data_IF_390601593805
#
_entry.id   IF_390601593805
#
_cell.length_a   1.000
_cell.length_b   1.000
_cell.length_c   1.000
_cell.angle_alpha   90.00
_cell.angle_beta   90.00
_cell.angle_gamma   90.00
#
_symmetry.space_group_name_H-M   'P 1'
#
loop_
_entity.id
_entity.type
_entity.pdbx_description
1 polymer ?
#
# COMPACT_ATOMS: atom_id res chain seq x y z
N UNK A 1 4.88 27.83 36.85
CA UNK A 1 5.32 26.54 36.96
C UNK A 1 5.34 26.13 35.23
N UNK A 2 6.78 26.64 34.52
CA UNK A 2 6.82 26.45 33.09
C UNK A 2 7.41 25.94 32.78
N UNK A 3 7.73 24.70 32.18
CA UNK A 3 8.99 23.74 31.26
C UNK A 3 8.89 24.06 30.05
N UNK A 4 9.93 24.14 29.42
CA UNK A 4 10.27 24.28 28.12
C UNK A 4 10.67 22.82 27.51
N UNK A 5 10.61 23.10 26.28
CA UNK A 5 11.45 22.25 25.19
C UNK A 5 12.10 21.42 25.51
N UNK A 6 12.16 20.37 24.27
CA UNK A 6 12.91 19.73 23.65
C UNK A 6 12.35 18.88 22.39
N UNK A 7 12.82 18.44 21.12
CA UNK A 7 13.39 19.05 20.12
C UNK A 7 13.35 17.18 19.51
N UNK A 8 12.81 17.19 18.20
CA UNK A 8 13.24 16.20 17.52
C UNK A 8 13.49 16.50 15.95
N UNK A 9 14.30 17.21 15.05
CA UNK A 9 14.78 16.89 13.94
C UNK A 9 14.72 16.04 13.15
N UNK A 10 14.01 15.87 12.09
CA UNK A 10 14.58 14.82 11.09
C UNK A 10 14.65 15.84 9.85
N UNK A 11 15.94 15.54 9.07
CA UNK A 11 16.18 16.39 7.84
C UNK A 11 15.53 15.23 7.09
N UNK A 12 14.96 15.53 5.59
CA UNK A 12 14.94 15.39 4.63
C UNK A 12 15.81 16.03 3.72
N UNK A 13 16.56 15.72 2.90
CA UNK A 13 17.57 16.87 1.30
C UNK A 13 16.28 16.11 0.37
N UNK A 14 16.10 17.45 -0.15
CA UNK A 14 16.25 17.44 -2.07
C UNK A 14 16.24 15.96 -2.50
N UNK A 15 15.59 16.15 -3.70
CA UNK A 15 15.50 16.16 -5.21
C UNK A 15 14.24 16.76 -5.49
N UNK A 16 14.71 17.95 -6.71
CA UNK A 16 15.73 17.87 -7.85
C UNK A 16 14.47 18.16 -8.97
N UNK A 17 13.67 19.38 -9.40
CA UNK A 17 12.97 19.35 -10.72
C UNK A 17 12.18 20.72 -10.76
N UNK A 18 13.52 21.44 -11.28
CA UNK A 18 13.08 22.96 -11.63
C UNK A 18 12.57 22.85 -13.06
N UNK A 19 11.05 22.96 -13.29
CA UNK A 19 10.57 23.18 -14.57
C UNK A 19 9.81 24.89 -14.54
N UNK A 20 10.79 25.40 -15.31
CA UNK A 20 10.27 26.87 -15.81
C UNK A 20 9.14 26.63 -16.35
N UNK A 21 8.30 27.80 -15.62
CA UNK A 21 6.77 28.35 -16.69
C UNK A 21 7.85 29.29 -17.40
N UNK A 22 7.56 28.84 -18.30
CA UNK A 22 8.05 30.08 -20.08
C UNK A 22 6.99 29.27 -21.00
N UNK A 23 6.93 30.40 -21.43
CA UNK A 23 5.75 30.01 -22.71
C UNK A 23 4.47 30.26 -22.39
N UNK A 24 3.95 31.71 -23.03
CA UNK A 24 3.87 32.62 -24.01
C UNK A 24 2.24 32.46 -24.22
N UNK A 25 2.30 33.91 -23.81
CA UNK A 25 1.08 34.53 -24.28
C UNK A 25 1.62 35.88 -25.61
N UNK A 26 1.46 35.34 -26.49
CA UNK A 26 2.20 36.00 -27.43
C UNK A 26 0.98 37.20 -27.74
N UNK A 27 2.25 38.53 -27.59
CA UNK A 27 2.04 39.83 -28.88
C UNK A 27 0.99 40.30 -29.57
N UNK A 28 -0.11 40.49 -28.51
CA UNK A 28 -0.85 41.47 -29.90
C UNK A 28 -0.77 42.26 -30.16
N UNK A 29 0.50 42.53 -31.55
CA UNK A 29 1.23 43.40 -31.98
C UNK A 29 0.75 44.13 -33.01
N UNK A 30 -0.15 44.99 -32.80
CA UNK A 30 -0.73 45.88 -33.60
C UNK A 30 0.28 46.64 -34.76
N UNK A 31 0.93 46.24 -35.94
CA UNK A 31 1.55 46.54 -37.10
C UNK A 31 0.47 47.36 -37.88
N UNK A 32 0.77 48.49 -37.23
CA UNK A 32 0.53 49.99 -38.17
C UNK A 32 1.63 50.08 -39.18
N UNK A 33 1.68 50.01 -40.51
CA UNK A 33 2.20 49.46 -41.44
C UNK A 33 2.25 51.03 -41.61
N UNK A 34 3.07 52.27 -41.33
CA UNK A 34 3.58 53.93 -41.82
C UNK A 34 4.09 53.05 -42.99
N UNK A 35 3.53 52.80 -44.44
CA UNK A 35 4.15 52.79 -45.88
C UNK A 35 4.26 54.41 -46.36
N UNK A 36 5.60 55.24 -46.36
CA UNK A 36 5.97 56.33 -46.76
C UNK A 36 5.14 56.68 -48.26
N UNK A 37 4.68 58.13 -48.65
CA UNK A 37 4.65 58.92 -49.54
C UNK A 37 6.10 58.73 -50.01
N UNK A 38 6.11 57.93 -51.33
CA UNK A 38 6.80 58.67 -52.18
C UNK A 38 6.70 58.67 -53.87
N UNK A 39 6.53 59.69 -54.45
CA UNK A 39 6.80 60.41 -55.74
C UNK A 39 5.54 59.40 -56.66
N UNK A 40 4.82 59.89 -57.18
CA UNK A 40 4.23 60.35 -58.48
C UNK A 40 5.17 60.23 -59.67
N UNK A 41 5.79 59.19 -60.26
CA UNK A 41 6.20 59.18 -61.43
C UNK A 41 4.70 58.77 -62.49
N UNK A 42 4.60 59.67 -63.08
CA UNK A 42 3.58 59.39 -64.27
C UNK A 42 3.83 58.89 -65.69
N UNK A 43 3.59 57.46 -65.77
CA UNK A 43 4.48 57.02 -66.88
C UNK A 43 3.32 58.01 -68.19
N UNK A 44 4.23 58.48 -69.69
CA UNK A 44 3.00 59.46 -70.19
C UNK A 44 1.80 58.08 -71.21
N UNK A 45 1.01 58.75 -71.30
CA UNK A 45 -0.30 57.95 -71.74
C UNK A 45 0.31 56.93 -73.55
N UNK A 46 -0.11 55.80 -73.36
CA UNK A 46 -0.19 55.61 -75.04
C UNK A 46 -1.23 56.02 -75.42
N UNK A 47 -0.75 57.10 -76.44
CA UNK A 47 -1.71 57.81 -77.84
C UNK A 47 -1.80 55.85 -78.32
N UNK A 48 -3.16 55.86 -79.31
CA UNK A 48 -2.67 55.19 -80.24
C UNK A 48 -3.36 53.71 -80.19
N UNK A 49 -4.73 53.20 -80.44
CA UNK A 49 -5.33 52.57 -81.39
C UNK A 49 -5.13 51.17 -81.35
N UNK A 50 -5.35 50.26 -80.36
CA UNK A 50 -5.39 48.89 -80.24
C UNK A 50 -6.22 47.95 -79.29
N UNK A 51 -7.61 48.68 -78.87
CA UNK A 51 -8.43 48.40 -78.09
C UNK A 51 -9.70 47.24 -78.49
N UNK A 52 -9.25 46.15 -79.01
CA UNK A 52 -10.69 44.96 -78.64
C UNK A 52 -10.38 43.63 -78.40
N UNK A 53 -8.84 43.06 -78.41
CA UNK A 53 -8.73 41.63 -78.17
C UNK A 53 -8.20 41.60 -76.81
N UNK A 54 -8.04 42.55 -75.84
CA UNK A 54 -7.20 42.21 -74.28
C UNK A 54 -8.30 42.30 -73.59
N UNK A 55 -9.14 42.70 -73.38
CA UNK A 55 -10.47 42.82 -72.54
C UNK A 55 -10.80 41.69 -72.23
N UNK A 56 -11.35 40.76 -73.41
CA UNK A 56 -11.75 39.73 -73.47
C UNK A 56 -10.76 38.45 -72.82
N UNK A 57 -9.85 38.68 -73.04
CA UNK A 57 -8.75 37.71 -72.72
C UNK A 57 -8.78 38.12 -71.15
N UNK A 58 -8.32 38.98 -70.71
CA UNK A 58 -8.42 39.51 -69.62
C UNK A 58 -9.31 39.01 -68.55
N UNK A 59 -10.77 39.33 -69.05
CA UNK A 59 -11.62 38.63 -68.15
C UNK A 59 -12.17 37.32 -68.39
N UNK A 60 -11.66 36.55 -69.27
CA UNK A 60 -11.38 34.99 -69.38
C UNK A 60 -10.80 34.60 -68.76
N UNK A 61 -9.28 35.34 -68.18
CA UNK A 61 -8.30 34.89 -66.94
C UNK A 61 -8.82 35.42 -65.65
N UNK A 62 -9.72 36.51 -65.66
CA UNK A 62 -9.76 36.91 -64.10
C UNK A 62 -10.81 35.51 -63.70
N UNK A 63 -11.67 35.09 -64.85
CA UNK A 63 -12.67 34.06 -64.64
C UNK A 63 -12.11 32.59 -63.98
N UNK A 64 -11.04 32.49 -64.77
CA UNK A 64 -10.40 31.05 -64.18
C UNK A 64 -9.27 31.43 -63.17
N UNK A 65 -9.32 32.56 -62.31
CA UNK A 65 -8.59 32.66 -61.36
C UNK A 65 -9.60 32.30 -60.37
N UNK A 66 -11.00 33.37 -60.60
CA UNK A 66 -11.74 33.20 -59.93
C UNK A 66 -12.41 31.51 -59.55
N UNK A 67 -12.51 30.89 -60.06
CA UNK A 67 -13.04 29.92 -60.34
C UNK A 67 -11.93 28.59 -59.52
N UNK A 68 -10.44 28.93 -59.58
CA UNK A 68 -9.70 28.54 -59.22
C UNK A 68 -9.68 28.73 -58.03
N UNK A 69 -9.68 30.43 -57.43
CA UNK A 69 -10.21 30.13 -56.14
C UNK A 69 -11.07 29.54 -55.42
N UNK A 70 -12.05 29.64 -56.01
CA UNK A 70 -13.27 28.75 -55.42
C UNK A 70 -13.48 27.33 -55.26
N UNK A 71 -12.50 26.74 -55.89
CA UNK A 71 -12.30 25.52 -55.61
C UNK A 71 -11.38 25.33 -54.39
N UNK A 72 -10.10 26.31 -53.93
CA UNK A 72 -9.39 25.95 -53.30
C UNK A 72 -10.45 26.37 -51.81
N UNK A 73 -11.38 27.65 -52.32
CA UNK A 73 -11.97 27.61 -50.41
C UNK A 73 -12.66 26.68 -50.25
N UNK A 74 -13.32 25.69 -51.10
CA UNK A 74 -14.10 24.48 -50.90
C UNK A 74 -12.70 23.29 -50.53
N UNK A 75 -12.07 23.14 -51.13
CA UNK A 75 -11.14 22.27 -50.68
C UNK A 75 -10.75 22.27 -49.12
N UNK A 76 -10.50 23.97 -48.68
CA UNK A 76 -9.82 24.21 -47.44
C UNK A 76 -11.17 23.75 -46.05
N UNK A 77 -12.42 24.86 -46.88
CA UNK A 77 -13.28 23.90 -45.99
C UNK A 77 -13.93 22.74 -45.51
N UNK A 78 -14.15 21.98 -46.47
CA UNK A 78 -13.63 20.27 -46.61
C UNK A 78 -12.65 19.46 -45.34
N UNK A 79 -11.44 20.51 -45.83
CA UNK A 79 -9.99 19.94 -44.50
C UNK A 79 -10.65 20.57 -43.17
N UNK A 80 -11.27 21.98 -43.27
CA UNK A 80 -11.86 22.26 -41.91
C UNK A 80 -12.64 21.60 -41.09
N UNK A 81 -13.64 21.32 -41.79
CA UNK A 81 -14.76 20.46 -41.19
C UNK A 81 -14.28 19.03 -40.87
N UNK A 82 -13.62 18.55 -41.94
CA UNK A 82 -13.03 17.00 -41.30
C UNK A 82 -12.30 17.34 -40.03
N UNK A 83 -11.44 18.60 -39.88
CA UNK A 83 -10.40 18.49 -38.80
C UNK A 83 -11.26 18.91 -37.47
N UNK A 84 -12.54 19.39 -38.02
CA UNK A 84 -13.63 19.47 -36.75
C UNK A 84 -13.94 18.56 -36.10
N UNK A 85 -14.58 17.48 -36.86
CA UNK A 85 -15.29 16.34 -37.02
C UNK A 85 -14.24 15.60 -36.07
N UNK A 86 -12.88 15.16 -36.13
CA UNK A 86 -11.96 14.77 -35.34
C UNK A 86 -11.37 15.37 -34.07
N UNK A 87 -11.89 16.44 -33.64
CA UNK A 87 -11.13 17.24 -33.07
C UNK A 87 -12.12 16.70 -31.90
N UNK A 88 -13.67 16.76 -32.83
CA UNK A 88 -14.90 16.34 -31.65
C UNK A 88 -14.30 14.38 -31.02
N UNK A 89 -14.57 13.80 -32.01
CA UNK A 89 -14.14 12.78 -31.87
C UNK A 89 -13.04 12.47 -30.92
N UNK A 90 -11.99 12.86 -30.42
CA UNK A 90 -10.83 12.92 -29.82
C UNK A 90 -11.51 13.66 -28.63
N UNK A 91 -12.20 14.52 -28.04
CA UNK A 91 -12.55 15.49 -27.02
C UNK A 91 -13.23 14.63 -26.19
N UNK A 92 -14.55 13.89 -27.14
CA UNK A 92 -15.47 12.68 -26.47
C UNK A 92 -14.83 11.76 -26.23
N UNK A 93 -13.41 11.06 -26.74
CA UNK A 93 -12.58 10.00 -26.49
C UNK A 93 -11.92 10.01 -24.62
N UNK A 94 -11.14 10.97 -24.67
CA UNK A 94 -10.66 11.84 -23.97
C UNK A 94 -11.67 12.06 -22.88
N UNK A 95 -12.49 12.56 -22.52
CA UNK A 95 -13.96 12.40 -21.14
C UNK A 95 -13.71 11.31 -20.57
N UNK A 96 -13.89 10.60 -21.79
CA UNK A 96 -14.16 8.88 -21.51
C UNK A 96 -13.47 8.26 -20.57
N UNK A 97 -12.27 8.28 -21.49
CA UNK A 97 -10.66 7.73 -20.84
C UNK A 97 -10.05 8.75 -19.44
N UNK A 98 -10.83 10.08 -18.50
CA UNK A 98 -10.66 10.47 -17.87
C UNK A 98 -12.18 9.90 -16.91
N UNK A 99 -13.13 9.75 -17.38
CA UNK A 99 -14.20 9.13 -16.50
C UNK A 99 -13.47 7.85 -15.97
N UNK A 100 -12.97 6.83 -16.72
CA UNK A 100 -12.48 5.80 -16.65
C UNK A 100 -11.29 5.45 -15.79
N UNK A 101 -10.39 6.72 -16.20
CA UNK A 101 -8.87 7.15 -14.78
C UNK A 101 -9.61 6.86 -13.55
N UNK A 102 -10.67 7.88 -13.35
CA UNK A 102 -11.70 8.60 -12.25
C UNK A 102 -11.95 7.13 -11.27
N UNK A 103 -12.69 6.51 -12.06
CA UNK A 103 -13.29 5.08 -11.66
C UNK A 103 -12.12 4.37 -10.88
N UNK A 104 -11.63 4.05 -12.11
CA UNK A 104 -10.15 3.08 -11.25
C UNK A 104 -9.65 3.70 -10.05
N UNK A 105 -9.49 5.05 -10.12
CA UNK A 105 -8.34 5.41 -9.14
C UNK A 105 -9.21 5.22 -7.58
N UNK A 106 -10.64 5.40 -7.76
CA UNK A 106 -11.41 5.25 -6.64
C UNK A 106 -11.57 3.69 -5.98
N UNK A 107 -11.59 3.13 -7.19
CA UNK A 107 -11.15 1.52 -6.99
C UNK A 107 -10.27 0.89 -6.15
N UNK A 108 -9.25 1.45 -6.49
CA UNK A 108 -7.89 1.63 -6.51
C UNK A 108 -7.32 1.75 -4.79
N UNK A 109 -8.19 2.84 -4.78
CA UNK A 109 -8.18 3.48 -3.58
C UNK A 109 -9.27 2.79 -2.05
N UNK A 110 -10.07 2.05 -2.40
CA UNK A 110 -10.85 1.03 -1.93
C UNK A 110 -10.05 -0.03 -1.47
N UNK A 111 -10.00 -1.00 -2.69
CA UNK A 111 -8.95 -1.89 -2.33
C UNK A 111 -7.72 -1.82 -1.92
N UNK A 112 -6.88 -0.55 -1.30
CA UNK A 112 -6.03 -0.07 -0.69
C UNK A 112 -6.75 -0.13 1.04
N UNK A 113 -7.87 0.37 0.93
CA UNK A 113 -8.15 0.24 2.23
C UNK A 113 -8.46 -0.90 2.98
N UNK A 114 -9.37 -1.54 2.29
CA UNK A 114 -9.60 -3.14 2.28
C UNK A 114 -8.45 -4.26 2.93
N UNK A 115 -7.24 -3.89 1.72
CA UNK A 115 -5.86 -4.47 2.63
C UNK A 115 -5.42 -4.14 3.61
N UNK A 116 -5.12 -3.01 4.29
CA UNK A 116 -5.09 -2.54 5.09
C UNK A 116 -5.12 -2.92 6.30
N UNK A 117 -6.96 -2.96 6.13
CA UNK A 117 -8.42 -3.75 7.35
C UNK A 117 -7.87 -4.97 7.42
N UNK A 118 -7.82 -6.09 6.41
CA UNK A 118 -7.50 -7.34 6.49
C UNK A 118 -6.30 -7.97 6.97
N UNK A 119 -5.35 -6.89 6.77
CA UNK A 119 -3.68 -7.40 6.99
C UNK A 119 -3.93 -7.38 8.67
N UNK A 120 -4.32 -5.79 9.03
CA UNK A 120 -4.11 -5.68 10.59
C UNK A 120 -4.79 -7.14 11.46
N UNK A 121 -6.29 -7.17 10.52
CA UNK A 121 -7.45 -8.18 11.19
C UNK A 121 -6.33 -9.82 10.93
N UNK A 122 -5.54 -9.69 10.36
CA UNK A 122 -4.71 -11.13 10.11
C UNK A 122 -3.85 -11.26 11.07
N UNK A 123 -3.14 -9.85 11.65
CA UNK A 123 -2.30 -9.60 12.36
C UNK A 123 -2.30 -10.27 13.87
N UNK A 124 -3.87 -9.59 13.91
CA UNK A 124 -4.48 -9.83 15.04
C UNK A 124 -4.77 -10.97 15.29
N UNK A 125 -5.37 -11.95 14.78
CA UNK A 125 -6.08 -13.58 14.73
C UNK A 125 -4.44 -14.51 14.97
N UNK A 126 -3.21 -13.89 13.98
CA UNK A 126 -1.77 -14.61 14.35
C UNK A 126 -1.43 -14.26 15.61
N UNK A 127 -1.55 -13.12 16.60
CA UNK A 127 -1.32 -13.09 18.00
C UNK A 127 -2.19 -13.76 18.90
N UNK A 128 -3.70 -13.49 18.57
CA UNK A 128 -4.73 -14.35 19.22
C UNK A 128 -4.46 -16.20 19.04
N UNK A 129 -4.10 -16.58 17.47
CA UNK A 129 -3.86 -18.05 17.58
C UNK A 129 -1.92 -18.46 18.51
N UNK A 130 -1.39 -17.63 18.28
CA UNK A 130 0.33 -17.94 19.40
C UNK A 130 0.03 -17.94 20.72
N UNK A 131 -1.25 -17.13 21.13
CA UNK A 131 -1.51 -16.94 22.44
C UNK A 131 -2.20 -17.96 22.87
N UNK A 132 -2.99 -18.71 21.82
CA UNK A 132 -3.79 -19.73 22.22
C UNK A 132 -3.16 -21.60 22.30
N UNK A 133 -2.14 -21.09 21.31
CA UNK A 133 -0.95 -22.61 21.06
C UNK A 133 -0.54 -22.43 22.16
N UNK A 134 0.49 -21.55 22.63
CA UNK A 134 1.35 -21.35 23.85
C UNK A 134 0.86 -21.64 25.06
N UNK A 135 -1.04 -21.42 25.19
CA UNK A 135 -1.70 -21.99 26.58
C UNK A 135 -2.01 -23.70 26.18
N UNK A 136 -1.55 -24.37 25.12
CA UNK A 136 -1.91 -25.22 24.85
C UNK A 136 -0.83 -25.96 25.55
N UNK A 137 0.85 -25.57 25.40
CA UNK A 137 1.60 -26.29 25.45
C UNK A 137 2.11 -25.82 27.15
N UNK A 138 1.40 -25.40 27.67
CA UNK A 138 1.38 -24.84 29.63
C UNK A 138 0.19 -25.27 29.83
N UNK A 139 -0.49 -25.49 29.52
CA UNK A 139 -1.93 -27.00 29.73
C UNK A 139 -1.14 -28.64 29.56
N UNK A 140 -0.69 -28.90 28.79
CA UNK A 140 0.08 -29.43 28.54
C UNK A 140 1.31 -30.25 29.77
N UNK A 141 2.31 -29.42 29.53
CA UNK A 141 2.96 -29.37 30.75
C UNK A 141 2.29 -29.44 32.36
N UNK A 142 0.88 -28.63 32.28
CA UNK A 142 0.81 -28.50 33.79
C UNK A 142 -0.01 -30.18 33.99
N UNK A 143 -1.17 -30.52 33.06
CA UNK A 143 -1.51 -31.94 32.99
C UNK A 143 -0.23 -33.13 33.03
N UNK A 144 1.09 -33.07 32.95
CA UNK A 144 1.71 -34.19 33.02
C UNK A 144 2.67 -33.95 34.14
N UNK A 145 2.65 -32.44 34.58
CA UNK A 145 3.07 -32.40 35.95
C UNK A 145 2.44 -33.27 37.53
N UNK A 146 0.88 -32.80 36.71
CA UNK A 146 -0.36 -33.62 37.59
C UNK A 146 -0.39 -35.12 37.66
N UNK A 147 -0.26 -35.50 36.24
CA UNK A 147 -0.21 -37.16 36.79
C UNK A 147 1.26 -37.83 36.99
N UNK A 148 2.32 -37.29 36.58
CA UNK A 148 3.93 -37.91 36.51
C UNK A 148 3.99 -37.86 37.50
N UNK A 149 3.30 -36.79 38.79
CA UNK A 149 3.80 -36.59 40.07
C UNK A 149 3.11 -36.20 41.17
N UNK A 150 1.76 -36.93 40.47
CA UNK A 150 0.69 -37.26 41.78
C UNK A 150 0.12 -36.20 42.36
N UNK A 151 -0.02 -34.86 41.72
CA UNK A 151 -0.35 -34.10 42.08
C UNK A 151 -2.50 -33.83 41.77
N UNK A 152 -2.99 -33.82 42.77
CA UNK A 152 -4.29 -33.21 42.73
C UNK A 152 -4.66 -31.64 41.47
N UNK A 153 -5.29 -31.25 41.00
CA UNK A 153 -5.53 -29.98 39.87
C UNK A 153 -5.73 -28.81 40.77
N UNK A 154 -6.33 -29.13 42.02
CA UNK A 154 -5.88 -28.21 43.48
C UNK A 154 -5.13 -27.77 44.05
N UNK A 155 -4.10 -28.51 44.44
CA UNK A 155 -2.96 -28.49 44.51
C UNK A 155 -2.15 -27.47 43.82
N UNK A 156 -2.28 -27.63 42.24
CA UNK A 156 -1.50 -27.15 41.39
C UNK A 156 -2.38 -25.71 41.07
N UNK A 157 -3.13 -25.44 41.69
CA UNK A 157 -3.89 -23.73 41.55
C UNK A 157 -3.18 -23.04 42.34
N UNK A 158 -2.76 -21.87 41.87
CA UNK A 158 -2.19 -20.87 42.89
C UNK A 158 -3.93 -20.28 44.12
N UNK A 159 -2.95 -20.29 44.92
CA UNK A 159 -3.72 -20.10 46.00
C UNK A 159 -3.75 -18.55 46.29
N UNK A 160 -2.82 -18.10 45.87
CA UNK A 160 -2.72 -16.64 46.10
C UNK A 160 -2.19 -16.14 45.23
N UNK A 161 -2.02 -14.46 44.93
CA UNK A 161 -0.57 -13.93 44.00
C UNK A 161 0.76 -14.45 43.77
N UNK A 162 1.54 -14.67 45.28
CA UNK A 162 2.32 -15.61 44.98
C UNK A 162 2.65 -16.64 44.73
N UNK A 163 3.14 -17.23 43.61
CA UNK A 163 3.65 -18.52 43.19
C UNK A 163 4.53 -19.19 43.69
N UNK A 164 5.59 -18.54 44.24
CA UNK A 164 6.88 -19.01 44.59
C UNK A 164 6.58 -20.18 45.88
N UNK A 165 6.00 -20.20 46.78
CA UNK A 165 5.47 -21.80 47.44
C UNK A 165 4.80 -23.14 46.87
N UNK A 166 4.15 -22.68 45.33
CA UNK A 166 4.14 -23.75 44.36
C UNK A 166 4.73 -24.34 43.94
N UNK A 167 5.60 -23.27 43.41
CA UNK A 167 6.88 -23.44 42.73
C UNK A 167 7.93 -24.06 43.48
N UNK A 168 8.16 -24.13 44.45
CA UNK A 168 9.23 -25.40 45.52
C UNK A 168 8.55 -26.34 45.53
N UNK A 169 6.99 -26.21 45.91
CA UNK A 169 6.60 -27.58 46.77
C UNK A 169 6.73 -28.61 44.83
N UNK A 170 6.30 -28.25 43.50
CA UNK A 170 6.86 -29.08 42.54
C UNK A 170 8.30 -28.99 42.95
N UNK A 171 9.09 -28.46 42.73
CA UNK A 171 10.36 -28.76 42.76
C UNK A 171 10.76 -30.10 43.59
N UNK A 172 10.24 -29.47 44.52
CA UNK A 172 10.72 -31.02 45.50
C UNK A 172 10.53 -32.43 45.23
N UNK A 173 9.48 -32.33 43.98
CA UNK A 173 9.11 -33.69 43.83
C UNK A 173 9.55 -33.77 42.45
N UNK A 174 9.94 -33.10 41.61
CA UNK A 174 10.56 -33.25 40.35
C UNK A 174 11.86 -34.29 40.49
N UNK A 175 12.15 -35.51 39.16
CA UNK A 175 12.93 -35.98 39.20
C UNK A 175 14.23 -34.96 38.69
N UNK A 176 15.27 -35.72 38.34
CA UNK A 176 16.33 -35.17 38.12
C UNK A 176 16.37 -34.84 36.86
N UNK A 177 16.09 -35.41 35.96
CA UNK A 177 15.81 -35.18 34.88
C UNK A 177 14.91 -33.38 34.16
N UNK A 178 13.70 -33.99 34.88
CA UNK A 178 12.68 -33.03 34.55
C UNK A 178 12.99 -31.66 35.57
N UNK A 179 14.01 -31.53 36.83
CA UNK A 179 13.99 -30.56 37.07
C UNK A 179 15.37 -29.48 36.57
N UNK A 180 15.99 -30.41 35.51
CA UNK A 180 17.07 -29.32 34.79
C UNK A 180 16.21 -29.16 33.58
N UNK A 181 15.16 -29.67 32.94
CA UNK A 181 14.43 -28.71 32.08
C UNK A 181 13.79 -27.56 32.52
N UNK A 182 13.11 -27.98 33.81
CA UNK A 182 12.11 -26.76 34.04
C UNK A 182 12.19 -26.25 35.30
N UNK A 183 13.20 -24.90 34.20
CA UNK A 183 13.67 -23.86 35.74
C UNK A 183 12.56 -23.49 36.53
N UNK A 184 12.62 -22.50 37.71
CA UNK A 184 11.64 -22.24 38.41
C UNK A 184 10.90 -20.83 37.45
N UNK A 185 11.27 -19.99 36.54
CA UNK A 185 10.67 -19.60 35.93
C UNK A 185 9.89 -20.18 34.49
N UNK A 186 10.12 -21.05 34.39
CA UNK A 186 9.49 -22.25 33.41
C UNK A 186 8.24 -22.88 34.11
N UNK A 187 8.73 -23.28 35.71
CA UNK A 187 7.39 -23.37 36.68
C UNK A 187 6.98 -21.99 36.73
N UNK A 188 7.26 -21.06 36.74
CA UNK A 188 6.75 -19.50 37.03
C UNK A 188 5.35 -19.36 35.67
N UNK A 189 6.25 -19.65 34.45
CA UNK A 189 5.00 -19.77 33.05
C UNK A 189 4.39 -20.81 33.08
N UNK A 190 4.42 -21.73 33.47
CA UNK A 190 3.22 -22.67 33.29
C UNK A 190 2.12 -22.10 34.29
N UNK A 191 2.48 -21.93 35.98
CA UNK A 191 1.37 -21.81 36.63
C UNK A 191 0.42 -20.32 36.91
N UNK A 192 1.86 -19.31 36.52
CA UNK A 192 1.48 -18.00 36.57
C UNK A 192 0.04 -17.84 34.98
N UNK A 193 -0.69 -17.84 35.78
CA UNK A 193 -2.20 -16.95 35.07
C UNK A 193 -2.42 -15.31 35.08
N UNK A 194 -1.36 -14.58 34.43
CA UNK A 194 -2.24 -13.42 34.69
C UNK A 194 -4.33 -13.20 34.52
N UNK A 195 -4.51 -12.76 35.02
CA UNK A 195 -5.89 -12.62 35.03
C UNK A 195 -7.06 -12.36 33.83
N UNK A 196 -6.64 -12.43 33.08
CA UNK A 196 -7.72 -12.53 31.34
C UNK A 196 -7.85 -13.53 31.15
N UNK A 197 -8.63 -14.46 31.92
CA UNK A 197 -8.35 -16.02 31.43
C UNK A 197 -9.63 -16.00 30.20
N UNK A 198 -9.17 -15.88 28.79
CA UNK A 198 -10.01 -16.82 27.72
C UNK A 198 -10.56 -18.40 28.07
N UNK A 199 -9.62 -19.04 29.33
CA UNK A 199 -9.87 -20.31 29.80
C UNK A 199 -11.60 -20.99 29.65
N UNK A 200 -12.54 -20.39 30.24
CA UNK A 200 -13.68 -20.75 29.97
C UNK A 200 -14.82 -20.89 28.67
N UNK A 201 -14.24 -20.10 27.21
CA UNK A 201 -14.64 -20.22 26.64
C UNK A 201 -13.56 -20.79 25.27
N UNK A 202 -12.55 -21.11 25.37
CA UNK A 202 -11.38 -21.38 24.71
C UNK A 202 -10.81 -22.56 24.40
N UNK A 203 -10.43 -23.41 25.80
CA UNK A 203 -10.28 -24.84 26.27
C UNK A 203 -10.15 -25.92 25.40
N UNK A 204 -11.58 -25.73 24.84
CA UNK A 204 -12.36 -26.87 23.60
C UNK A 204 -11.29 -26.80 22.52
N UNK A 205 -11.42 -25.86 22.09
CA UNK A 205 -11.01 -25.73 20.52
C UNK A 205 -9.32 -25.81 20.85
N UNK A 206 -8.82 -25.27 21.47
CA UNK A 206 -7.23 -25.35 21.90
C UNK A 206 -6.45 -26.71 22.15
N UNK A 207 -7.53 -27.58 22.53
CA UNK A 207 -7.07 -29.09 22.67
C UNK A 207 -6.84 -29.75 21.64
N UNK A 208 -7.50 -29.71 20.42
CA UNK A 208 -7.91 -29.57 19.09
C UNK A 208 -6.71 -29.66 18.43
N UNK A 209 -6.04 -28.86 18.48
CA UNK A 209 -5.05 -27.92 17.99
C UNK A 209 -3.63 -29.04 17.46
N UNK A 210 -3.34 -29.38 16.25
CA UNK A 210 -2.34 -30.42 15.94
C UNK A 210 -0.66 -30.04 16.72
N UNK A 211 -0.38 -31.11 17.10
CA UNK A 211 1.13 -30.46 17.74
C UNK A 211 1.87 -29.87 16.95
N UNK A 212 1.97 -29.87 15.54
CA UNK A 212 2.91 -29.09 14.83
C UNK A 212 2.76 -28.07 14.31
N UNK A 213 1.22 -27.92 15.29
CA UNK A 213 0.85 -26.23 14.66
C UNK A 213 1.36 -25.64 16.17
N UNK A 214 1.78 -26.37 17.41
CA UNK A 214 1.80 -25.46 18.39
C UNK A 214 3.21 -25.51 18.80
N UNK A 215 4.23 -25.80 17.75
CA UNK A 215 5.64 -25.51 17.07
C UNK A 215 5.64 -23.68 17.30
N UNK A 216 4.69 -23.47 15.85
CA UNK A 216 5.16 -21.65 16.05
C UNK A 216 4.80 -20.71 16.74
N UNK A 217 3.64 -21.36 18.03
CA UNK A 217 4.14 -20.71 18.92
C UNK A 217 4.94 -20.19 19.78
N UNK A 218 6.04 -20.80 19.99
CA UNK A 218 7.07 -20.81 20.26
C UNK A 218 8.42 -20.29 19.27
N UNK A 219 7.99 -20.14 17.90
CA UNK A 219 8.84 -19.38 16.99
C UNK A 219 8.28 -17.74 16.82
N UNK A 220 7.35 -17.10 17.55
CA UNK A 220 6.88 -16.32 17.21
C UNK A 220 7.89 -14.89 17.18
N UNK A 221 8.07 -14.41 16.47
CA UNK A 221 9.27 -13.26 16.06
C UNK A 221 8.74 -12.37 17.22
N UNK A 222 7.86 -11.91 18.13
CA UNK A 222 7.86 -11.01 18.63
C UNK A 222 8.10 -11.86 20.26
N UNK A 223 8.40 -12.52 20.28
CA UNK A 223 8.95 -13.32 21.66
C UNK A 223 10.29 -13.01 21.72
N UNK A 224 10.28 -12.55 22.97
CA UNK A 224 12.32 -12.35 23.33
C UNK A 224 12.83 -13.66 23.17
N UNK A 225 14.15 -13.17 22.92
CA UNK A 225 15.08 -14.54 22.90
C UNK A 225 15.06 -15.66 24.50
N UNK A 226 14.83 -15.04 25.57
CA UNK A 226 15.44 -16.11 26.86
C UNK A 226 13.84 -16.26 27.07
N UNK A 227 12.11 -15.76 26.49
CA UNK A 227 11.39 -16.40 26.59
C UNK A 227 10.79 -17.75 25.35
N UNK A 228 11.76 -17.33 24.48
CA UNK A 228 11.42 -17.90 23.12
C UNK A 228 12.08 -19.93 23.79
N UNK A 229 13.56 -19.58 24.63
CA UNK A 229 14.20 -20.21 24.93
C UNK A 229 13.34 -20.99 26.39
N UNK A 230 12.62 -20.41 26.81
CA UNK A 230 12.21 -21.35 28.04
C UNK A 230 10.68 -21.62 27.72
N UNK A 231 10.21 -21.13 26.24
CA UNK A 231 9.26 -22.29 25.98
C UNK A 231 9.09 -23.26 25.36
N UNK A 232 10.26 -23.19 24.61
CA UNK A 232 11.36 -24.33 24.10
C UNK A 232 11.52 -25.46 25.11
N UNK A 233 12.06 -25.34 26.22
CA UNK A 233 12.46 -26.28 27.15
C UNK A 233 10.96 -26.71 27.59
N UNK A 234 10.22 -25.64 27.83
CA UNK A 234 8.23 -25.97 28.72
C UNK A 234 7.93 -27.27 27.60
N UNK A 235 8.20 -27.07 25.75
CA UNK A 235 8.12 -28.09 25.14
C UNK A 235 8.52 -28.89 25.11
N UNK A 236 10.09 -29.53 24.96
CA UNK A 236 10.31 -30.52 25.13
C UNK A 236 10.14 -31.43 26.41
N UNK A 237 9.42 -30.37 27.69
CA UNK A 237 8.61 -31.35 28.80
C UNK A 237 7.88 -31.57 28.52
N UNK A 238 6.99 -30.93 27.56
CA UNK A 238 5.43 -31.13 27.67
C UNK A 238 5.11 -32.50 26.63
N UNK A 239 5.79 -32.56 25.87
CA UNK A 239 6.05 -33.48 24.29
C UNK A 239 6.91 -34.57 24.18
N UNK A 240 8.19 -34.66 25.19
CA UNK A 240 9.34 -35.34 24.97
C UNK A 240 10.55 -35.61 23.70
N UNK A 241 9.74 -33.72 22.79
CA UNK A 241 10.49 -34.17 21.35
C UNK A 241 11.23 -32.48 21.52
N UNK A 242 12.04 -32.11 20.71
CA UNK A 242 12.65 -30.81 20.81
C UNK A 242 11.60 -30.16 19.70
N UNK A 243 11.82 -28.93 19.61
CA UNK A 243 10.69 -28.45 18.90
C UNK A 243 11.20 -28.49 17.24
N UNK A 244 11.22 -29.19 16.76
CA UNK A 244 11.61 -29.04 14.94
C UNK A 244 11.76 -27.82 14.40
N UNK A 245 13.18 -26.84 14.24
CA UNK A 245 13.39 -25.56 13.86
C UNK A 245 12.93 -25.66 12.45
N UNK A 246 13.47 -26.34 11.71
CA UNK A 246 13.91 -26.37 10.38
C UNK A 246 12.81 -26.45 8.82
N UNK A 247 11.48 -26.58 9.27
CA UNK A 247 10.04 -26.65 8.77
C UNK A 247 9.48 -25.71 8.34
N UNK A 248 9.50 -24.46 9.14
CA UNK A 248 8.98 -23.40 8.94
C UNK A 248 8.76 -21.93 7.81
N UNK A 249 9.94 -22.22 7.36
CA UNK A 249 10.49 -21.47 6.26
C UNK A 249 9.75 -21.95 4.88
N UNK A 250 7.88 -21.83 4.96
CA UNK A 250 6.95 -22.18 3.79
C UNK A 250 6.73 -20.69 3.45
#
# INVERSE_FOLDING_TARGET
MVIYRRGFETKQRECGGEYGESSLDDDERSRKLAGGSKKQNVPPKPDGKGRRINVTLQTAIAAAHDGAIELLRQELLGRIDGQADDIRALQSSNTKLLEKVNELTSSNAELKSSNSVFSTTLQRHTKTLHALKRRIVLDDARNKIAHDYSFTFDELRPRHSDIGPLVQRIRSKLNAEDSSLLSNDALTMIFYSSENSVRDGGNKAAHEVPLSDCIDSVLEATLTEARRALLGKIYCFAHGKEPDFETTTA
#
